data_IF_716006252570
#
_entry.id   IF_716006252570
#
_cell.length_a   1.000
_cell.length_b   1.000
_cell.length_c   1.000
_cell.angle_alpha   90.00
_cell.angle_beta   90.00
_cell.angle_gamma   90.00
#
_symmetry.space_group_name_H-M   'P 1'
#
loop_
_entity.id
_entity.type
_entity.pdbx_description
1 polymer ?
#
# COMPACT_ATOMS: atom_id res chain seq x y z
N UNK A 1 14.87 54.52 53.99
CA UNK A 1 13.30 54.05 53.96
C UNK A 1 13.82 53.43 53.10
N UNK A 2 14.25 52.38 52.94
CA UNK A 2 14.40 50.63 53.22
C UNK A 2 13.11 49.98 53.14
N UNK A 3 13.49 48.79 52.71
CA UNK A 3 13.20 46.95 52.42
C UNK A 3 11.97 46.90 51.66
N UNK A 4 11.58 46.03 51.33
CA UNK A 4 11.93 44.70 51.58
C UNK A 4 11.66 43.49 50.22
N UNK A 5 12.60 42.61 50.00
CA UNK A 5 12.49 42.12 48.46
C UNK A 5 12.21 40.50 48.88
N UNK A 6 11.13 40.13 48.58
CA UNK A 6 10.43 38.29 48.14
C UNK A 6 9.74 38.23 47.41
N UNK A 7 10.12 37.69 45.89
CA UNK A 7 9.51 37.15 44.78
C UNK A 7 10.20 35.51 44.80
N UNK A 8 9.72 34.53 45.89
CA UNK A 8 9.91 33.36 45.75
C UNK A 8 9.20 32.99 44.66
N UNK A 9 10.04 31.82 43.70
CA UNK A 9 9.40 30.90 42.35
C UNK A 9 8.69 29.99 43.20
N UNK A 10 7.48 29.37 43.19
CA UNK A 10 6.84 28.55 43.30
C UNK A 10 6.95 27.66 42.66
N UNK A 11 7.47 26.70 42.10
CA UNK A 11 7.74 25.62 40.99
C UNK A 11 6.80 24.30 41.55
N UNK A 12 5.57 24.71 41.45
CA UNK A 12 4.74 23.41 41.45
C UNK A 12 4.81 22.84 40.23
N UNK A 13 4.55 21.21 39.86
CA UNK A 13 4.47 20.51 38.61
C UNK A 13 3.07 20.88 38.43
N UNK A 14 2.96 21.56 37.08
CA UNK A 14 1.50 21.13 36.50
C UNK A 14 1.09 20.02 35.93
N UNK A 15 -0.01 18.84 36.51
CA UNK A 15 -0.28 17.94 36.03
C UNK A 15 0.13 18.02 34.29
N UNK A 16 0.50 16.76 34.31
CA UNK A 16 0.28 16.76 32.67
C UNK A 16 -0.58 15.42 32.59
N UNK A 17 -1.61 15.89 32.24
CA UNK A 17 -3.26 14.88 31.80
C UNK A 17 -2.47 14.06 30.61
N UNK A 18 -2.43 13.20 31.18
CA UNK A 18 -2.06 12.20 30.25
C UNK A 18 -3.11 12.00 29.36
N UNK A 19 -3.18 11.81 28.07
CA UNK A 19 -3.76 11.23 26.64
C UNK A 19 -3.94 9.96 26.96
N UNK A 20 -5.53 10.15 27.69
CA UNK A 20 -5.84 8.48 28.12
C UNK A 20 -6.48 8.29 25.93
N UNK A 21 -5.26 8.16 25.50
CA UNK A 21 -5.64 7.21 24.39
C UNK A 21 -6.57 6.18 24.22
N UNK A 22 -7.77 6.48 24.25
CA UNK A 22 -8.83 5.46 23.99
C UNK A 22 -8.75 4.38 22.47
N UNK A 23 -8.54 3.28 22.69
CA UNK A 23 -8.12 2.63 21.56
C UNK A 23 -9.07 3.49 20.07
N UNK A 24 -8.49 3.00 18.87
CA UNK A 24 -9.66 4.21 17.69
C UNK A 24 -10.44 2.71 17.74
N UNK A 25 -11.72 3.22 17.28
CA UNK A 25 -12.71 2.51 17.08
C UNK A 25 -12.72 0.54 16.05
N UNK A 26 -12.45 -0.55 16.63
CA UNK A 26 -12.07 -1.52 16.27
C UNK A 26 -10.71 -2.33 16.68
N UNK A 27 -10.51 -1.53 17.33
CA UNK A 27 -8.96 -2.26 17.94
C UNK A 27 -9.43 -3.15 19.66
N UNK A 28 -8.79 -4.52 19.42
CA UNK A 28 -9.41 -5.87 20.66
C UNK A 28 -8.94 -4.42 22.06
N UNK A 29 -10.64 -4.51 22.24
CA UNK A 29 -10.42 -3.92 24.14
C UNK A 29 -9.58 -4.86 24.79
N UNK A 30 -9.81 -6.26 24.66
CA UNK A 30 -9.02 -7.53 25.93
C UNK A 30 -8.61 -8.14 24.50
N UNK A 31 -7.02 -8.39 25.15
CA UNK A 31 -6.26 -9.40 23.96
C UNK A 31 -6.67 -10.86 24.63
N UNK A 32 -6.80 -12.37 24.14
CA UNK A 32 -7.19 -13.21 24.87
C UNK A 32 -5.89 -13.37 26.00
N UNK A 33 -6.79 -14.36 27.00
CA UNK A 33 -5.75 -14.58 27.86
C UNK A 33 -4.86 -13.20 28.96
N UNK A 34 -5.79 -12.44 28.83
CA UNK A 34 -4.92 -10.87 29.38
C UNK A 34 -3.71 -10.15 29.21
N UNK A 35 -2.86 -11.00 28.18
CA UNK A 35 -1.71 -10.76 28.02
C UNK A 35 -1.19 -10.05 26.15
N UNK A 36 -1.51 -8.40 25.98
CA UNK A 36 -1.06 -8.01 24.75
C UNK A 36 0.28 -8.94 24.48
N UNK A 37 0.31 -9.66 22.74
CA UNK A 37 0.94 -10.27 21.65
C UNK A 37 2.50 -9.40 22.01
N UNK A 38 3.44 -10.06 21.83
CA UNK A 38 4.81 -9.61 21.28
C UNK A 38 4.69 -10.35 20.41
N UNK A 39 4.87 -9.32 19.00
CA UNK A 39 5.21 -9.76 17.92
C UNK A 39 5.93 -9.27 16.56
N UNK A 40 6.76 -10.14 16.23
CA UNK A 40 7.90 -10.27 15.18
C UNK A 40 7.67 -9.88 14.23
N UNK A 41 7.49 -8.75 13.39
CA UNK A 41 7.37 -8.95 12.13
C UNK A 41 8.93 -9.13 11.30
N UNK A 42 8.80 -9.51 9.54
CA UNK A 42 9.76 -10.19 9.28
C UNK A 42 9.65 -9.68 7.94
N UNK A 43 10.54 -8.35 7.58
CA UNK A 43 10.37 -8.04 6.32
C UNK A 43 11.89 -7.93 5.54
N UNK A 44 12.09 -7.72 4.07
CA UNK A 44 13.24 -8.03 3.42
C UNK A 44 14.25 -6.98 4.02
N UNK A 45 13.57 -5.45 3.33
CA UNK A 45 14.16 -4.40 3.81
C UNK A 45 13.21 -2.92 4.00
N UNK A 46 13.26 -1.94 4.82
CA UNK A 46 12.12 -0.82 4.81
C UNK A 46 12.87 0.65 4.37
N UNK A 47 12.36 0.55 2.96
CA UNK A 47 13.24 1.89 2.04
C UNK A 47 11.59 2.10 1.29
N UNK A 48 10.72 1.67 0.64
CA UNK A 48 9.84 2.26 0.07
C UNK A 48 8.78 1.25 -0.61
N UNK A 49 7.77 0.91 -0.25
CA UNK A 49 6.59 0.40 -1.08
C UNK A 49 5.44 -0.27 -0.12
N UNK A 50 4.31 -0.35 -0.80
CA UNK A 50 3.33 -0.94 0.15
C UNK A 50 3.49 -2.11 1.72
N UNK A 51 4.41 -3.04 1.10
CA UNK A 51 4.74 -4.00 2.30
C UNK A 51 5.43 -3.35 3.31
N UNK A 52 6.35 -2.43 2.74
CA UNK A 52 7.17 -1.86 4.18
C UNK A 52 6.25 -0.89 4.98
N UNK A 53 5.66 -0.20 4.42
CA UNK A 53 4.32 0.91 4.80
C UNK A 53 2.94 -0.07 5.66
N UNK A 54 2.98 -0.85 5.41
CA UNK A 54 1.79 -1.65 5.56
C UNK A 54 2.74 -2.56 7.34
N UNK A 55 3.82 -2.69 7.12
CA UNK A 55 4.92 -3.64 8.07
C UNK A 55 5.00 -2.21 9.34
N UNK A 56 5.33 -1.15 9.02
CA UNK A 56 5.00 0.27 10.24
C UNK A 56 3.62 0.32 11.17
N UNK A 57 2.69 0.46 9.72
CA UNK A 57 1.64 0.75 10.03
C UNK A 57 0.99 -0.30 11.57
N UNK A 58 0.89 -1.51 10.85
CA UNK A 58 0.63 -2.26 11.80
C UNK A 58 1.59 -2.65 13.11
N UNK A 59 3.23 -2.25 12.99
CA UNK A 59 3.91 -1.85 14.06
C UNK A 59 3.04 -1.07 15.10
N UNK A 60 2.66 0.16 14.72
CA UNK A 60 2.15 1.28 15.14
C UNK A 60 1.07 1.06 16.24
N UNK A 61 0.21 0.40 15.02
CA UNK A 61 -1.36 0.00 15.42
C UNK A 61 -0.98 -0.86 16.95
N UNK A 62 0.16 -2.25 16.79
CA UNK A 62 -0.07 -3.18 17.57
C UNK A 62 0.28 -2.53 18.72
N UNK A 63 1.34 -1.54 18.87
CA UNK A 63 1.71 -0.43 19.86
C UNK A 63 1.08 0.02 20.86
N UNK A 64 0.20 1.18 19.66
CA UNK A 64 -1.26 1.57 20.22
C UNK A 64 -2.33 0.27 20.75
N UNK A 65 -1.91 -0.34 20.38
CA UNK A 65 -3.26 -1.59 20.89
C UNK A 65 -2.67 -2.11 22.09
N UNK A 66 -1.70 -1.98 22.68
CA UNK A 66 -0.84 -2.31 23.96
C UNK A 66 -0.06 -3.47 23.68
N UNK A 67 0.21 -3.95 23.10
CA UNK A 67 0.96 -5.32 22.42
C UNK A 67 2.34 -4.17 22.71
N UNK A 68 3.24 -5.57 22.24
CA UNK A 68 4.84 -5.26 21.75
C UNK A 68 5.16 -5.34 20.22
N UNK A 69 5.22 -4.82 19.26
CA UNK A 69 6.29 -4.74 18.26
C UNK A 69 7.45 -5.03 18.63
N UNK A 70 8.17 -5.80 17.50
CA UNK A 70 9.26 -5.95 17.13
C UNK A 70 9.51 -6.11 15.54
N UNK A 71 9.98 -5.33 14.63
CA UNK A 71 10.53 -5.59 13.19
C UNK A 71 12.22 -6.25 12.82
N UNK A 72 12.00 -7.25 12.15
CA UNK A 72 13.24 -7.60 11.68
C UNK A 72 13.55 -7.20 9.88
N UNK A 73 14.62 -6.43 9.72
CA UNK A 73 15.12 -6.46 8.37
C UNK A 73 16.55 -6.19 7.56
N UNK A 74 16.69 -5.73 6.54
CA UNK A 74 18.26 -5.28 6.55
C UNK A 74 18.36 -3.73 6.69
N UNK A 75 17.12 -3.16 7.02
CA UNK A 75 17.20 -1.22 7.09
C UNK A 75 17.12 -0.95 6.33
N UNK A 76 16.74 0.09 6.50
CA UNK A 76 16.94 1.35 5.06
C UNK A 76 15.79 2.60 5.29
N UNK A 77 15.88 3.46 5.22
CA UNK A 77 15.52 4.84 5.50
C UNK A 77 14.29 4.83 6.42
N UNK A 78 13.12 3.87 6.21
CA UNK A 78 12.08 4.15 6.91
C UNK A 78 12.22 3.56 8.34
N UNK A 79 13.45 3.07 8.78
CA UNK A 79 13.55 2.25 10.14
C UNK A 79 13.54 3.61 10.89
N UNK A 80 13.29 4.96 10.91
CA UNK A 80 13.35 6.33 11.53
C UNK A 80 12.35 6.41 11.99
N UNK A 81 11.39 5.95 11.36
CA UNK A 81 9.93 5.73 11.93
C UNK A 81 9.78 4.62 12.86
N UNK A 82 9.86 3.60 12.77
CA UNK A 82 10.25 2.97 14.07
C UNK A 82 11.27 3.36 15.03
N UNK A 83 11.75 3.98 14.70
CA UNK A 83 13.05 4.73 16.15
C UNK A 83 12.69 5.84 16.49
N UNK A 84 11.42 6.27 15.54
CA UNK A 84 10.33 7.56 16.65
C UNK A 84 9.52 7.21 17.39
N UNK A 85 8.99 6.11 17.20
CA UNK A 85 8.01 4.89 18.07
C UNK A 85 8.47 4.90 18.69
N UNK A 86 10.03 4.65 18.95
CA UNK A 86 10.65 3.50 19.88
C UNK A 86 10.35 2.13 20.01
N UNK A 87 9.83 1.73 18.52
CA UNK A 87 9.88 0.01 18.35
C UNK A 87 11.42 -0.59 17.85
N UNK A 88 11.52 -1.51 18.47
CA UNK A 88 12.86 -2.03 18.45
C UNK A 88 12.95 -2.80 16.96
N UNK A 89 13.94 -2.46 16.32
CA UNK A 89 14.24 -3.07 15.11
C UNK A 89 15.40 -3.71 15.06
N UNK A 90 15.57 -4.90 14.41
CA UNK A 90 16.55 -5.60 14.05
C UNK A 90 17.10 -6.10 12.70
N UNK A 91 18.47 -5.60 12.91
CA UNK A 91 19.21 -5.35 11.38
C UNK A 91 19.90 -6.72 10.84
N UNK A 92 19.30 -7.69 10.02
CA UNK A 92 19.83 -9.11 9.40
C UNK A 92 19.44 -8.68 7.63
N UNK A 93 20.13 -9.66 7.34
CA UNK A 93 20.23 -9.84 5.64
C UNK A 93 19.48 -10.63 5.14
N UNK A 94 17.82 -9.76 5.67
CA UNK A 94 16.39 -10.63 5.34
C UNK A 94 16.13 -10.90 3.90
N UNK A 95 16.80 -9.53 3.34
CA UNK A 95 16.37 -9.91 1.52
C UNK A 95 17.38 -10.88 1.30
N UNK A 96 17.88 -11.70 1.80
CA UNK A 96 19.46 -12.53 0.76
C UNK A 96 18.55 -14.28 0.63
N UNK A 97 18.58 -14.34 -0.51
CA UNK A 97 17.97 -15.75 -0.96
C UNK A 97 19.29 -16.95 -0.85
N UNK A 98 19.73 -16.64 -0.13
CA UNK A 98 21.07 -17.62 -0.05
C UNK A 98 20.82 -18.63 1.32
N UNK A 99 21.04 -19.93 0.97
CA UNK A 99 20.76 -20.69 2.15
C UNK A 99 21.10 -20.89 3.27
N UNK A 100 22.23 -20.50 3.37
CA UNK A 100 23.42 -20.57 4.84
C UNK A 100 23.00 -19.02 5.20
N UNK A 101 23.02 -18.09 4.56
CA UNK A 101 21.91 -16.62 4.93
C UNK A 101 20.95 -16.70 6.29
N UNK A 102 20.00 -17.93 5.14
CA UNK A 102 18.86 -18.46 5.79
C UNK A 102 18.58 -19.17 6.55
N UNK A 103 19.39 -19.63 6.89
CA UNK A 103 20.46 -20.80 8.20
C UNK A 103 20.50 -19.80 9.46
N UNK A 104 21.63 -18.54 8.73
CA UNK A 104 22.09 -18.01 10.20
C UNK A 104 21.02 -17.15 10.31
N UNK A 105 20.01 -16.51 9.56
CA UNK A 105 19.23 -15.73 9.77
C UNK A 105 17.75 -16.38 11.04
N UNK A 106 17.87 -17.82 10.53
CA UNK A 106 16.96 -18.11 11.38
C UNK A 106 17.09 -18.53 12.51
N UNK A 107 18.85 -18.87 12.88
CA UNK A 107 19.11 -18.99 14.55
C UNK A 107 19.26 -17.55 15.52
N UNK A 108 19.55 -16.35 14.65
CA UNK A 108 19.39 -15.54 15.12
C UNK A 108 17.71 -14.92 15.62
N UNK A 109 17.03 -14.96 14.71
CA UNK A 109 15.47 -14.69 14.65
C UNK A 109 14.68 -15.74 15.85
N UNK A 110 15.55 -16.72 16.42
CA UNK A 110 14.95 -17.99 17.26
C UNK A 110 15.59 -17.42 18.92
N UNK A 111 16.74 -17.12 18.26
CA UNK A 111 16.99 -15.94 19.69
C UNK A 111 16.45 -15.34 20.20
N UNK A 112 16.35 -14.53 18.92
CA UNK A 112 15.50 -13.17 19.15
C UNK A 112 13.76 -13.38 19.69
N UNK A 113 12.87 -14.44 19.36
CA UNK A 113 11.91 -15.10 20.11
C UNK A 113 12.24 -15.65 21.19
N UNK A 114 13.36 -15.99 21.95
CA UNK A 114 13.24 -16.74 22.83
C UNK A 114 13.42 -15.60 24.46
N UNK A 115 14.65 -14.65 23.70
CA UNK A 115 14.59 -13.70 24.67
C UNK A 115 13.28 -12.41 24.78
N UNK A 116 12.89 -12.02 23.56
CA UNK A 116 11.73 -11.40 24.05
C UNK A 116 9.95 -12.12 24.16
N UNK A 117 10.07 -12.97 24.31
CA UNK A 117 9.11 -14.40 24.44
C UNK A 117 7.83 -13.86 23.40
N UNK A 118 8.67 -13.97 21.89
CA UNK A 118 7.67 -13.86 21.22
C UNK A 118 6.38 -14.91 20.79
N UNK A 119 5.40 -14.31 20.73
CA UNK A 119 4.11 -15.03 20.68
C UNK A 119 3.78 -15.08 18.95
N UNK A 120 4.16 -14.31 18.36
CA UNK A 120 3.69 -14.45 16.71
C UNK A 120 4.67 -13.90 16.36
N UNK A 121 5.01 -14.60 15.40
CA UNK A 121 6.07 -14.26 13.81
C UNK A 121 5.29 -13.62 12.67
N UNK A 122 5.34 -13.00 12.11
CA UNK A 122 4.48 -12.54 10.72
C UNK A 122 5.64 -12.04 9.89
N UNK A 123 5.43 -12.88 8.77
CA UNK A 123 6.65 -12.92 7.76
C UNK A 123 5.65 -12.09 6.20
N UNK A 124 6.16 -11.13 5.63
CA UNK A 124 5.25 -10.27 4.64
C UNK A 124 6.02 -10.68 3.23
N UNK A 125 7.11 -11.29 3.44
CA UNK A 125 7.77 -11.79 1.81
C UNK A 125 8.95 -13.03 1.85
N UNK A 126 8.57 -13.65 0.67
CA UNK A 126 9.41 -15.20 0.59
C UNK A 126 10.73 -14.97 0.78
N UNK A 127 11.89 -14.43 0.70
CA UNK A 127 12.98 -14.19 1.15
C UNK A 127 13.40 -14.69 2.73
N UNK A 128 12.40 -13.82 3.63
CA UNK A 128 12.64 -13.54 5.03
C UNK A 128 11.66 -14.41 5.88
N UNK A 129 10.74 -15.26 4.67
CA UNK A 129 9.79 -16.23 5.43
C UNK A 129 10.34 -17.50 5.73
N UNK A 130 11.16 -17.79 4.68
CA UNK A 130 11.95 -19.01 5.24
C UNK A 130 12.89 -19.01 6.40
N UNK A 131 13.49 -17.83 6.52
CA UNK A 131 14.36 -17.46 8.08
C UNK A 131 13.33 -17.58 9.15
N UNK A 132 12.39 -16.63 9.49
CA UNK A 132 11.36 -16.72 10.07
C UNK A 132 10.47 -18.31 10.40
N UNK A 133 10.44 -19.08 9.19
CA UNK A 133 9.26 -20.53 9.35
C UNK A 133 10.76 -21.30 10.33
N UNK A 134 11.51 -21.47 9.65
CA UNK A 134 12.53 -22.27 10.58
C UNK A 134 13.16 -21.87 11.74
N UNK A 135 12.59 -20.62 12.45
CA UNK A 135 12.97 -20.03 13.48
C UNK A 135 11.76 -20.23 14.37
N UNK A 136 10.62 -20.30 13.71
CA UNK A 136 9.31 -20.20 14.53
C UNK A 136 9.41 -22.44 14.91
N UNK A 137 9.70 -22.94 14.02
CA UNK A 137 9.53 -24.76 14.10
C UNK A 137 10.39 -25.25 15.39
N UNK A 138 11.43 -24.05 15.96
CA UNK A 138 12.70 -24.27 16.99
C UNK A 138 12.36 -23.28 17.48
N UNK A 139 11.15 -22.80 17.84
CA UNK A 139 10.70 -22.26 18.82
C UNK A 139 9.40 -22.44 19.78
N UNK A 140 8.40 -22.86 18.70
CA UNK A 140 7.12 -23.18 18.55
C UNK A 140 6.29 -21.72 18.84
N UNK A 141 6.64 -20.62 18.21
CA UNK A 141 5.87 -19.20 18.06
C UNK A 141 5.45 -19.21 16.51
N UNK A 142 4.44 -18.89 17.04
CA UNK A 142 2.82 -19.53 16.12
C UNK A 142 3.45 -18.45 14.53
N UNK A 143 3.31 -19.08 13.73
CA UNK A 143 3.87 -18.35 12.29
C UNK A 143 2.86 -17.83 11.38
N UNK A 144 2.56 -16.31 10.79
CA UNK A 144 1.92 -15.86 9.71
C UNK A 144 2.29 -15.13 8.70
N UNK A 145 1.90 -15.11 7.76
CA UNK A 145 2.16 -14.51 6.83
C UNK A 145 0.85 -13.75 5.39
N UNK A 146 1.78 -12.55 4.93
CA UNK A 146 0.92 -11.92 3.96
C UNK A 146 1.19 -12.21 2.58
N UNK A 147 0.78 -12.13 1.77
CA UNK A 147 0.58 -12.17 -0.15
C UNK A 147 0.46 -11.09 -0.15
N UNK A 148 1.23 -10.20 -0.66
CA UNK A 148 1.18 -8.53 -1.99
C UNK A 148 0.98 -8.90 -2.57
N UNK A 149 1.30 -10.25 -3.66
CA UNK A 149 0.77 -9.88 -5.07
C UNK A 149 1.07 -11.81 -5.53
N UNK A 150 0.77 -11.70 -6.59
CA UNK A 150 0.66 -13.17 -7.38
C UNK A 150 2.20 -13.34 -7.32
N UNK A 151 2.61 -14.65 -6.92
CA UNK A 151 3.70 -14.88 -7.83
C UNK A 151 3.74 -15.58 -8.78
N UNK A 152 4.74 -15.71 -9.85
CA UNK A 152 5.00 -16.48 -11.08
C UNK A 152 5.83 -17.60 -10.80
N UNK A 153 5.46 -18.57 -11.27
CA UNK A 153 5.84 -20.39 -11.36
C UNK A 153 7.32 -20.20 -12.44
N UNK A 154 7.67 -19.17 -13.27
CA UNK A 154 8.44 -19.63 -14.03
C UNK A 154 7.95 -20.28 -15.15
N UNK A 155 9.05 -20.68 -16.42
CA UNK A 155 8.85 -21.98 -17.27
C UNK A 155 9.38 -23.14 -16.80
N UNK A 156 8.81 -24.67 -17.44
CA UNK A 156 9.46 -25.51 -17.44
C UNK A 156 9.43 -26.43 -16.06
N UNK A 157 9.22 -27.83 -16.45
CA UNK A 157 9.05 -28.55 -15.00
C UNK A 157 9.52 -28.47 -13.91
N UNK A 158 11.01 -28.33 -14.05
CA UNK A 158 12.12 -28.70 -12.88
C UNK A 158 11.80 -26.97 -12.19
N UNK A 159 12.18 -26.00 -13.41
CA UNK A 159 12.45 -24.70 -12.73
C UNK A 159 10.85 -24.28 -12.23
N UNK A 160 9.49 -25.10 -12.69
CA UNK A 160 8.46 -24.56 -12.07
C UNK A 160 8.42 -24.91 -11.07
N UNK A 161 7.94 -26.01 -10.42
CA UNK A 161 8.51 -26.81 -8.89
C UNK A 161 8.89 -26.54 -8.06
N UNK A 162 10.73 -25.66 -8.59
CA UNK A 162 11.51 -25.67 -7.44
C UNK A 162 10.87 -23.87 -7.17
N UNK A 163 10.77 -23.09 -8.13
CA UNK A 163 9.93 -21.36 -7.55
C UNK A 163 8.27 -21.95 -6.64
N UNK A 164 7.74 -22.88 -6.51
CA UNK A 164 6.69 -22.94 -6.25
C UNK A 164 6.60 -23.50 -4.70
N UNK A 165 7.68 -24.60 -4.75
CA UNK A 165 8.42 -25.32 -3.61
C UNK A 165 9.02 -23.53 -2.51
N UNK A 166 9.62 -22.98 -3.17
CA UNK A 166 10.43 -22.05 -3.05
C UNK A 166 9.05 -21.09 -2.18
N UNK A 167 7.96 -20.28 -2.98
CA UNK A 167 6.96 -19.66 -2.99
C UNK A 167 6.22 -20.29 -1.73
N UNK A 168 6.31 -21.59 -1.47
CA UNK A 168 5.03 -22.26 -0.83
C UNK A 168 5.69 -21.61 0.63
N UNK A 169 6.22 -21.64 1.20
CA UNK A 169 6.58 -21.10 2.52
C UNK A 169 5.77 -19.76 2.97
N UNK A 170 5.03 -19.24 2.41
CA UNK A 170 4.31 -18.25 2.31
C UNK A 170 2.89 -18.41 2.90
N UNK A 171 2.39 -19.62 2.26
CA UNK A 171 1.15 -20.49 2.62
C UNK A 171 1.69 -21.69 3.69
N UNK A 172 2.31 -21.54 4.19
CA UNK A 172 2.56 -22.75 5.40
C UNK A 172 2.33 -21.98 6.97
N UNK A 173 1.47 -20.66 6.94
CA UNK A 173 1.33 -20.30 8.26
C UNK A 173 0.41 -20.73 8.87
N UNK A 174 0.08 -20.68 10.13
CA UNK A 174 -1.43 -21.05 10.64
C UNK A 174 -2.26 -20.18 10.55
N UNK A 175 -2.33 -19.31 9.86
CA UNK A 175 -2.84 -17.97 9.26
C UNK A 175 -2.17 -17.63 8.10
N UNK A 176 -2.81 -17.37 6.69
CA UNK A 176 -2.65 -16.54 5.54
C UNK A 176 -3.08 -15.64 5.33
N UNK A 177 -2.95 -14.19 5.23
CA UNK A 177 -3.54 -12.49 4.95
C UNK A 177 -3.27 -12.59 3.35
N UNK A 178 -4.27 -12.48 2.74
CA UNK A 178 -4.23 -11.98 1.40
C UNK A 178 -5.19 -10.94 0.92
N UNK A 179 -4.28 -9.82 0.63
CA UNK A 179 -4.58 -8.51 0.38
C UNK A 179 -5.77 -7.68 -0.21
N UNK A 180 -6.22 -9.34 -1.00
CA UNK A 180 -7.42 -8.85 -1.79
C UNK A 180 -8.07 -10.51 -2.05
N UNK A 181 -9.00 -10.47 -2.30
CA UNK A 181 -9.99 -11.67 -3.13
C UNK A 181 -8.76 -11.91 -4.23
N UNK A 182 -8.75 -11.31 -5.06
CA UNK A 182 -7.99 -11.80 -6.50
C UNK A 182 -6.31 -12.70 -5.94
N UNK A 183 -6.04 -12.12 -4.60
CA UNK A 183 -4.58 -12.66 -4.14
C UNK A 183 -5.27 -13.87 -3.33
N UNK A 184 -5.87 -14.07 -2.77
CA UNK A 184 -6.47 -15.40 -2.28
C UNK A 184 -6.97 -16.79 -3.17
N UNK A 185 -7.49 -16.21 -3.93
CA UNK A 185 -7.89 -17.19 -5.42
C UNK A 185 -6.49 -17.52 -5.78
N UNK A 186 -5.78 -16.83 -6.15
CA UNK A 186 -4.34 -17.10 -6.12
C UNK A 186 -3.46 -18.14 -5.36
N UNK A 187 -3.67 -18.09 -4.67
CA UNK A 187 -3.36 -18.31 -2.95
C UNK A 187 -4.17 -20.25 -2.95
N UNK A 188 -5.47 -20.05 -3.34
CA UNK A 188 -5.85 -21.46 -2.98
C UNK A 188 -5.77 -21.72 -4.55
N UNK A 189 -5.65 -21.66 -5.33
CA UNK A 189 -5.63 -22.00 -7.21
C UNK A 189 -3.93 -22.89 -7.09
N UNK A 190 -2.85 -22.63 -6.25
CA UNK A 190 -1.80 -22.64 -6.44
C UNK A 190 -1.03 -23.20 -5.08
N UNK A 191 -1.47 -23.55 -3.99
CA UNK A 191 -1.08 -23.74 -2.91
C UNK A 191 -1.84 -25.06 -2.14
N UNK A 192 -1.17 -25.97 -1.86
CA UNK A 192 -2.29 -26.69 -0.50
C UNK A 192 -2.28 -25.83 0.61
N UNK A 193 -3.23 -25.09 0.93
CA UNK A 193 -3.45 -24.32 2.00
C UNK A 193 -4.83 -24.53 2.35
N UNK A 194 -5.47 -24.86 3.47
CA UNK A 194 -7.15 -24.53 4.07
C UNK A 194 -7.65 -23.34 3.88
N UNK A 195 -8.74 -23.72 3.27
CA UNK A 195 -9.41 -22.23 2.95
C UNK A 195 -9.64 -21.61 4.01
N UNK A 196 -9.88 -22.31 4.97
CA UNK A 196 -10.09 -21.40 6.59
C UNK A 196 -8.93 -20.88 7.29
N UNK A 197 -7.82 -21.05 6.63
CA UNK A 197 -6.27 -20.26 6.81
C UNK A 197 -6.44 -19.23 6.30
N UNK A 198 -6.97 -18.65 5.26
CA UNK A 198 -6.77 -17.67 4.20
C UNK A 198 -7.77 -16.67 5.40
N UNK A 199 -7.43 -15.69 5.05
CA UNK A 199 -8.40 -13.95 5.74
C UNK A 199 -7.81 -12.83 4.34
N UNK A 200 -8.69 -12.48 3.88
CA UNK A 200 -8.57 -12.01 3.21
C UNK A 200 -8.49 -10.39 4.02
N UNK A 201 -7.96 -9.69 4.00
CA UNK A 201 -7.77 -8.23 4.28
C UNK A 201 -7.01 -7.41 3.76
N UNK A 202 -7.82 -6.46 3.16
CA UNK A 202 -7.42 -5.19 2.21
C UNK A 202 -5.99 -4.73 2.67
N UNK A 203 -5.74 -3.71 1.77
CA UNK A 203 -4.80 -2.90 2.23
C UNK A 203 -5.28 -1.25 2.87
N UNK A 204 -5.29 -1.05 3.13
CA UNK A 204 -5.79 -0.04 3.78
C UNK A 204 -5.05 1.34 3.23
N UNK A 205 -5.74 2.96 3.29
CA UNK A 205 -5.18 3.71 2.90
C UNK A 205 -4.71 5.02 4.14
N UNK A 206 -4.39 5.72 4.22
CA UNK A 206 -3.96 6.43 5.07
C UNK A 206 -4.72 8.04 5.02
N UNK A 207 -6.00 7.82 5.95
CA UNK A 207 -7.01 9.17 5.35
C UNK A 207 -6.46 10.65 6.35
N UNK A 208 -5.24 10.20 7.03
CA UNK A 208 -4.33 11.88 7.39
C UNK A 208 -3.81 12.25 6.21
N UNK A 209 -3.55 11.28 5.04
CA UNK A 209 -2.60 11.66 3.94
C UNK A 209 -3.56 12.09 2.79
N UNK A 210 -4.89 11.44 2.56
CA UNK A 210 -5.74 11.07 1.43
C UNK A 210 -6.78 11.44 1.71
N UNK A 211 -7.04 13.04 2.16
CA UNK A 211 -8.24 13.19 2.28
C UNK A 211 -8.22 14.58 1.69
N UNK A 212 -9.47 15.28 1.41
CA UNK A 212 -9.44 16.57 0.63
C UNK A 212 -9.07 18.52 1.21
N UNK A 213 -9.92 18.15 2.89
CA UNK A 213 -9.79 18.94 3.63
C UNK A 213 -8.61 19.24 3.53
N UNK A 214 -7.28 18.33 4.05
CA UNK A 214 -6.39 18.09 4.84
C UNK A 214 -4.76 18.80 3.73
N UNK A 215 -5.86 18.99 1.87
CA UNK A 215 -4.75 19.69 1.25
C UNK A 215 -4.88 20.88 0.95
N UNK A 216 -3.80 21.72 1.35
CA UNK A 216 -3.90 23.10 1.83
C UNK A 216 -3.65 23.99 0.45
N UNK A 217 -4.46 24.96 0.33
CA UNK A 217 -4.43 25.50 -1.28
C UNK A 217 -2.86 25.76 -2.08
N UNK A 218 -1.58 26.07 -0.75
CA UNK A 218 -0.30 26.36 -1.16
C UNK A 218 0.14 25.12 -1.68
N UNK A 219 -0.37 24.03 -1.15
CA UNK A 219 0.74 22.55 -1.53
C UNK A 219 -0.07 22.36 -3.15
N UNK A 220 -1.56 22.50 -4.13
CA UNK A 220 -1.94 22.62 -5.00
C UNK A 220 -1.86 23.84 -6.01
N UNK A 221 -1.22 25.02 -5.45
CA UNK A 221 -0.39 25.89 -6.26
C UNK A 221 1.26 25.26 -6.58
N UNK A 222 1.57 25.07 -5.51
CA UNK A 222 3.26 24.56 -5.47
C UNK A 222 2.81 23.46 -6.64
N UNK A 223 2.31 22.29 -6.60
CA UNK A 223 2.45 21.20 -7.49
C UNK A 223 1.91 22.00 -8.62
N UNK A 224 1.14 22.39 -9.05
CA UNK A 224 0.55 23.09 -10.51
C UNK A 224 1.59 23.78 -11.25
N UNK A 225 2.08 24.66 -10.13
CA UNK A 225 3.52 25.33 -11.00
C UNK A 225 4.51 24.68 -11.23
N UNK A 226 4.82 23.70 -10.54
CA UNK A 226 5.70 23.04 -10.62
C UNK A 226 5.45 22.23 -11.97
N UNK A 227 4.63 21.54 -12.07
CA UNK A 227 3.99 20.80 -13.50
C UNK A 227 3.21 21.77 -14.73
N UNK A 228 3.81 22.66 -14.35
CA UNK A 228 3.54 23.71 -15.16
C UNK A 228 2.09 23.58 -15.71
N UNK A 229 0.93 23.29 -14.70
CA UNK A 229 -0.42 22.81 -15.52
C UNK A 229 -1.07 24.73 -16.04
N UNK A 230 -1.67 24.57 -17.07
CA UNK A 230 -2.85 25.24 -17.95
C UNK A 230 -3.87 25.45 -16.53
N UNK A 231 -4.19 26.95 -16.44
CA UNK A 231 -5.46 27.09 -15.55
C UNK A 231 -7.29 26.42 -16.38
N UNK A 232 -6.92 26.45 -17.92
CA UNK A 232 -7.80 25.93 -19.13
C UNK A 232 -8.73 25.04 -18.99
N UNK A 233 -7.49 23.71 -18.71
CA UNK A 233 -7.92 22.47 -19.49
C UNK A 233 -7.95 21.11 -18.22
N UNK A 234 -8.78 20.42 -18.62
CA UNK A 234 -9.48 19.09 -17.41
C UNK A 234 -7.76 17.81 -17.50
N UNK A 235 -7.27 17.98 -16.73
CA UNK A 235 -6.18 16.98 -16.44
C UNK A 235 -6.81 15.50 -16.04
N UNK A 236 -5.67 14.63 -16.79
CA UNK A 236 -5.99 13.47 -17.22
C UNK A 236 -4.95 12.39 -16.28
N UNK A 237 -4.68 12.52 -15.06
CA UNK A 237 -3.69 11.81 -14.23
C UNK A 237 -3.67 10.12 -14.64
N UNK A 238 -2.23 10.03 -15.04
CA UNK A 238 -1.68 7.94 -15.12
C UNK A 238 -0.66 8.18 -14.04
N UNK A 239 -0.88 7.88 -12.63
CA UNK A 239 -0.01 7.63 -11.78
C UNK A 239 0.47 6.50 -11.37
N UNK A 240 2.03 5.78 -11.76
CA UNK A 240 2.56 5.07 -12.18
C UNK A 240 3.87 4.78 -12.60
N UNK A 241 5.17 3.94 -12.31
CA UNK A 241 5.97 4.04 -12.77
C UNK A 241 5.96 3.76 -13.88
N UNK A 242 6.86 4.36 -14.82
CA UNK A 242 6.81 3.95 -16.48
C UNK A 242 7.31 2.29 -16.89
N UNK A 243 6.38 1.57 -16.28
CA UNK A 243 6.71 0.14 -16.89
C UNK A 243 5.25 -0.30 -17.47
N UNK A 244 5.88 -1.14 -18.95
CA UNK A 244 4.92 -1.76 -20.07
C UNK A 244 3.47 -1.97 -19.38
N UNK A 245 3.73 -2.85 -18.74
CA UNK A 245 2.42 -3.35 -17.38
C UNK A 245 1.46 -2.34 -17.09
N UNK A 246 2.00 -1.21 -16.49
CA UNK A 246 0.99 -0.11 -16.79
C UNK A 246 -0.05 0.88 -17.28
N UNK A 247 0.08 0.89 -18.79
CA UNK A 247 -0.53 0.91 -19.57
C UNK A 247 -0.39 2.08 -19.92
N UNK A 248 0.80 2.66 -20.03
CA UNK A 248 1.10 4.36 -20.60
C UNK A 248 0.16 4.41 -21.93
N UNK A 249 1.53 3.20 -22.90
CA UNK A 249 1.36 2.99 -23.94
C UNK A 249 -0.57 3.11 -24.59
N UNK A 250 -0.86 2.57 -23.95
CA UNK A 250 -2.80 2.33 -24.16
C UNK A 250 -3.35 3.40 -23.83
N UNK A 251 -3.13 4.29 -22.61
CA UNK A 251 -3.43 5.82 -22.44
C UNK A 251 -3.21 6.73 -23.90
N UNK A 252 -2.10 6.55 -23.88
CA UNK A 252 -1.34 7.37 -25.13
C UNK A 252 -1.99 7.11 -26.47
N UNK A 253 -2.58 5.76 -26.67
CA UNK A 253 -3.48 5.21 -27.90
C UNK A 253 -4.70 5.48 -27.81
N UNK A 254 -5.19 5.67 -26.73
CA UNK A 254 -6.81 6.34 -26.26
C UNK A 254 -6.67 7.92 -26.42
N UNK A 255 -6.11 8.64 -26.36
CA UNK A 255 -5.72 9.98 -26.20
C UNK A 255 -5.34 10.34 -28.11
N UNK A 256 -5.06 9.33 -28.64
CA UNK A 256 -5.28 9.98 -29.87
C UNK A 256 -6.03 9.09 -30.87
N UNK A 257 -7.54 8.62 -30.29
CA UNK A 257 -8.17 8.00 -30.20
C UNK A 257 -9.58 9.35 -30.04
N UNK A 258 -9.81 9.73 -29.11
CA UNK A 258 -9.97 10.68 -28.36
C UNK A 258 -10.27 12.11 -29.02
N UNK A 259 -9.08 11.93 -29.77
CA UNK A 259 -8.46 13.18 -30.72
C UNK A 259 -9.02 15.01 -30.12
N UNK A 260 -9.47 14.81 -28.88
CA UNK A 260 -9.37 16.13 -28.06
C UNK A 260 -7.58 16.39 -27.43
N UNK A 261 -7.85 17.76 -27.72
CA UNK A 261 -6.71 18.83 -27.64
C UNK A 261 -6.70 19.43 -26.42
N UNK A 262 -7.86 20.49 -25.98
CA UNK A 262 -8.08 20.78 -24.78
C UNK A 262 -8.07 20.53 -23.82
N UNK A 263 -7.07 18.99 -23.00
CA UNK A 263 -7.15 17.86 -22.00
C UNK A 263 -5.73 18.08 -21.85
N UNK A 264 -5.24 18.13 -20.79
CA UNK A 264 -3.50 17.68 -19.97
C UNK A 264 -3.59 16.55 -19.76
N UNK A 265 -2.92 15.12 -20.29
CA UNK A 265 -2.83 14.08 -19.77
C UNK A 265 -1.11 13.86 -19.27
N UNK A 266 -1.09 13.70 -17.70
CA UNK A 266 0.21 13.23 -16.74
C UNK A 266 0.07 12.36 -16.95
N UNK A 267 1.96 11.20 -17.45
CA UNK A 267 2.21 9.96 -17.08
C UNK A 267 2.86 10.06 -15.64
N UNK A 268 3.26 10.28 -14.45
CA UNK A 268 3.44 10.59 -13.01
C UNK A 268 4.30 9.30 -12.58
N UNK A 269 5.40 8.94 -12.67
CA UNK A 269 6.62 8.26 -12.26
C UNK A 269 7.40 7.86 -12.87
N UNK A 270 8.59 7.43 -12.01
CA UNK A 270 9.96 7.14 -12.16
C UNK A 270 10.28 5.91 -13.10
N UNK A 271 10.88 6.21 -14.54
CA UNK A 271 11.31 4.84 -14.78
C UNK A 271 12.27 4.09 -14.25
N UNK A 272 12.74 4.55 -12.91
CA UNK A 272 14.08 3.63 -11.98
C UNK A 272 14.78 3.19 -12.99
N UNK A 273 15.57 4.01 -14.57
CA UNK A 273 16.89 3.34 -14.92
C UNK A 273 16.12 3.07 -16.38
N UNK A 274 14.63 2.66 -16.65
CA UNK A 274 13.68 1.69 -17.73
C UNK A 274 13.80 2.93 -19.22
N UNK A 275 15.06 3.58 -19.33
CA UNK A 275 15.33 4.36 -20.07
C UNK A 275 14.78 4.35 -21.66
N UNK A 276 15.05 3.10 -22.10
CA UNK A 276 14.69 2.78 -23.80
C UNK A 276 12.78 3.06 -23.63
N UNK A 277 11.96 2.61 -22.92
CA UNK A 277 10.43 2.25 -22.40
C UNK A 277 10.07 4.03 -22.52
N UNK A 278 10.74 4.56 -21.82
CA UNK A 278 10.57 6.13 -21.47
C UNK A 278 10.77 6.79 -23.11
N UNK A 279 11.66 6.45 -23.96
CA UNK A 279 11.73 7.00 -25.05
C UNK A 279 11.32 6.11 -26.14
N UNK A 280 10.22 4.96 -25.88
CA UNK A 280 9.53 4.51 -26.56
C UNK A 280 8.14 5.28 -26.51
N UNK A 281 8.18 5.77 -25.34
CA UNK A 281 6.34 6.74 -24.98
C UNK A 281 6.66 8.10 -25.62
N UNK A 282 8.19 8.50 -25.87
CA UNK A 282 8.10 9.79 -26.21
C UNK A 282 7.83 10.11 -28.08
N UNK A 283 8.58 8.56 -28.17
CA UNK A 283 8.52 8.37 -29.90
C UNK A 283 6.91 8.19 -29.63
N UNK A 284 6.27 7.44 -29.32
CA UNK A 284 4.99 7.38 -29.12
C UNK A 284 3.74 8.45 -29.44
N UNK A 285 4.40 9.27 -28.26
CA UNK A 285 3.38 10.70 -28.01
C UNK A 285 3.56 11.20 -29.62
N UNK A 286 5.19 11.65 -30.22
CA UNK A 286 5.49 12.70 -31.23
C UNK A 286 4.59 12.18 -32.36
N UNK A 287 4.44 10.83 -32.44
CA UNK A 287 3.74 10.06 -33.67
C UNK A 287 2.35 10.32 -33.61
N UNK A 288 2.04 10.37 -32.74
CA UNK A 288 0.41 10.36 -32.39
C UNK A 288 0.41 11.91 -32.43
N UNK A 289 1.26 12.33 -32.43
CA UNK A 289 0.76 14.48 -32.99
C UNK A 289 -0.09 14.35 -31.37
N UNK A 290 0.87 14.07 -30.46
CA UNK A 290 0.14 14.36 -28.74
C UNK A 290 1.44 15.30 -28.18
N UNK A 291 2.15 15.35 -28.38
CA UNK A 291 3.04 16.52 -27.45
C UNK A 291 2.90 17.50 -26.42
N UNK A 292 1.15 18.71 -27.21
CA UNK A 292 0.83 19.05 -26.64
C UNK A 292 -0.17 18.91 -25.91
N UNK A 293 -0.54 17.46 -25.76
CA UNK A 293 -1.74 16.81 -24.94
C UNK A 293 -1.08 16.10 -23.74
N UNK A 294 -0.03 15.24 -23.92
CA UNK A 294 0.74 14.31 -23.05
C UNK A 294 2.07 14.87 -22.28
N UNK A 295 2.41 14.82 -21.39
CA UNK A 295 3.61 15.18 -20.34
C UNK A 295 3.89 13.84 -19.59
N UNK A 296 5.25 13.55 -19.53
CA UNK A 296 5.79 12.57 -18.28
C UNK A 296 6.53 13.59 -17.39
N UNK A 297 6.31 13.34 -16.37
CA UNK A 297 6.86 13.61 -15.34
C UNK A 297 7.22 13.02 -14.16
N UNK A 298 8.67 12.79 -13.93
CA UNK A 298 8.90 11.66 -12.98
C UNK A 298 8.42 11.57 -11.46
N UNK A 299 8.89 10.91 -10.74
CA UNK A 299 8.66 10.88 -9.35
C UNK A 299 7.64 12.06 -8.64
N UNK A 300 6.06 12.08 -7.93
CA UNK A 300 5.88 13.24 -7.40
C UNK A 300 5.29 12.84 -6.13
N UNK A 301 5.69 13.89 -4.86
CA UNK A 301 6.13 13.38 -3.86
C UNK A 301 4.25 13.72 -2.72
N UNK A 302 3.70 14.49 -3.43
CA UNK A 302 2.65 15.07 -3.11
C UNK A 302 1.53 14.27 -3.85
N UNK A 303 1.22 13.38 -3.88
CA UNK A 303 0.12 12.39 -4.42
C UNK A 303 -1.30 12.93 -4.12
N UNK A 304 -1.59 13.57 -3.04
CA UNK A 304 -3.08 13.79 -2.89
C UNK A 304 -3.05 15.11 -3.30
N UNK A 305 -2.63 16.29 -3.52
CA UNK A 305 -2.43 17.24 -4.45
C UNK A 305 -2.59 16.88 -5.54
N UNK A 306 -1.82 16.17 -6.07
CA UNK A 306 -1.77 15.76 -7.80
C UNK A 306 -2.65 15.13 -7.89
N UNK A 307 -3.64 14.41 -7.08
CA UNK A 307 -5.44 13.73 -7.26
C UNK A 307 -5.99 14.88 -7.61
N UNK A 308 -6.26 15.55 -6.59
CA UNK A 308 -7.08 17.02 -6.59
C UNK A 308 -6.71 18.20 -7.67
N UNK A 309 -5.94 17.87 -8.13
CA UNK A 309 -5.45 19.23 -9.42
C UNK A 309 -5.70 18.23 -10.54
N UNK A 310 -6.30 16.74 -10.59
CA UNK A 310 -6.60 16.13 -11.72
C UNK A 310 -8.37 16.38 -12.14
N UNK A 311 -8.73 15.62 -13.19
CA UNK A 311 -10.14 15.97 -13.59
C UNK A 311 -10.88 14.27 -13.45
N UNK A 312 -9.86 13.50 -13.78
CA UNK A 312 -10.34 11.98 -13.65
C UNK A 312 -8.70 11.04 -13.74
N UNK A 313 -8.69 10.39 -12.82
CA UNK A 313 -7.95 9.51 -12.70
C UNK A 313 -7.51 8.20 -13.55
N UNK A 314 -6.67 7.24 -13.89
CA UNK A 314 -6.79 6.37 -14.37
C UNK A 314 -5.41 5.78 -14.38
N UNK A 315 -6.29 4.49 -14.17
CA UNK A 315 -5.00 3.22 -14.28
C UNK A 315 -5.60 2.06 -15.60
N UNK A 316 -4.36 1.92 -16.59
CA UNK A 316 -4.59 1.46 -18.10
C UNK A 316 -4.07 0.22 -17.89
N UNK A 317 -4.24 -0.23 -16.29
CA UNK A 317 -2.94 -1.70 -16.17
C UNK A 317 -3.30 -2.95 -17.18
N UNK A 318 -2.40 -3.64 -17.55
CA UNK A 318 -2.23 -4.24 -18.41
C UNK A 318 -2.05 -6.00 -17.92
N UNK A 319 -2.01 -6.48 -16.55
CA UNK A 319 -1.73 -7.02 -16.15
C UNK A 319 -2.40 -6.90 -14.59
N UNK A 320 -2.60 -8.27 -14.22
CA UNK A 320 -3.51 -7.64 -13.23
C UNK A 320 -2.76 -7.41 -11.89
N UNK A 321 -3.76 -6.47 -11.12
CA UNK A 321 -3.03 -6.08 -9.98
C UNK A 321 -3.21 -6.67 -8.91
N UNK A 322 -2.37 -6.13 -7.67
CA UNK A 322 -2.96 -7.15 -6.25
C UNK A 322 -3.70 -6.19 -5.21
N UNK A 323 -3.88 -5.14 -5.72
CA UNK A 323 -5.44 -4.34 -4.80
C UNK A 323 -5.68 -3.35 -5.68
N UNK A 324 -4.48 -2.45 -6.27
CA UNK A 324 -5.34 -1.04 -7.30
C UNK A 324 -5.14 0.13 -6.53
N UNK A 325 -4.14 0.28 -5.25
CA UNK A 325 -3.77 1.41 -4.64
C UNK A 325 -4.27 2.85 -4.87
N UNK A 326 -3.41 2.97 -5.98
CA UNK A 326 -3.26 4.45 -6.96
C UNK A 326 -5.70 4.69 -7.00
N UNK A 327 -6.15 3.70 -7.05
CA UNK A 327 -7.34 4.01 -7.43
C UNK A 327 -8.01 4.29 -6.04
N UNK A 328 -7.70 3.52 -5.23
CA UNK A 328 -8.70 3.53 -3.57
C UNK A 328 -7.45 5.09 -3.21
N UNK A 329 -6.70 5.43 -3.65
CA UNK A 329 -6.43 6.63 -2.85
C UNK A 329 -7.29 7.53 -4.04
N UNK A 330 -7.22 7.64 -5.47
CA UNK A 330 -7.88 8.55 -6.49
C UNK A 330 -9.24 8.63 -5.91
N UNK A 331 -10.16 7.91 -5.25
CA UNK A 331 -11.16 8.15 -4.90
C UNK A 331 -11.76 8.17 -3.90
N UNK A 332 -10.83 7.84 -2.80
CA UNK A 332 -10.76 8.79 -1.23
C UNK A 332 -10.70 10.54 -1.66
N UNK A 333 -9.72 10.43 -2.89
CA UNK A 333 -9.73 12.24 -2.99
C UNK A 333 -10.53 12.74 -3.71
N UNK A 334 -11.70 11.89 -3.87
CA UNK A 334 -13.07 12.46 -4.53
C UNK A 334 -13.24 12.66 -6.13
N UNK A 335 -11.92 11.56 -6.62
CA UNK A 335 -12.05 11.90 -7.85
C UNK A 335 -12.11 10.75 -8.83
N UNK A 336 -13.13 10.90 -9.93
CA UNK A 336 -13.71 9.82 -10.97
C UNK A 336 -12.06 8.73 -11.37
N UNK A 337 -12.89 8.13 -11.36
CA UNK A 337 -11.46 6.57 -11.95
C UNK A 337 -11.76 5.93 -13.04
N UNK A 338 -11.02 5.74 -13.78
CA UNK A 338 -11.14 4.81 -15.22
C UNK A 338 -10.32 3.54 -14.84
N UNK A 339 -10.25 2.36 -14.95
CA UNK A 339 -9.91 1.06 -14.07
C UNK A 339 -9.74 0.19 -15.49
N UNK A 340 -9.04 -0.33 -15.62
CA UNK A 340 -9.13 -1.78 -16.72
C UNK A 340 -9.78 -3.19 -15.68
N UNK A 341 -10.35 -3.92 -16.29
CA UNK A 341 -11.20 -5.10 -16.03
C UNK A 341 -10.28 -6.19 -15.33
N UNK A 342 -8.81 -5.87 -14.58
CA UNK A 342 -8.24 -6.93 -14.13
C UNK A 342 -7.66 -6.83 -13.06
N UNK A 343 -7.65 -8.34 -12.07
CA UNK A 343 -7.40 -8.31 -10.83
C UNK A 343 -7.92 -7.61 -9.48
N UNK A 344 -7.24 -7.18 -8.45
CA UNK A 344 -8.08 -6.69 -7.42
C UNK A 344 -8.93 -5.02 -7.78
N UNK A 345 -8.53 -4.64 -8.73
CA UNK A 345 -9.40 -3.41 -9.60
C UNK A 345 -10.86 -3.33 -8.94
N UNK A 346 -11.49 -5.09 -9.59
CA UNK A 346 -12.91 -5.31 -9.80
C UNK A 346 -13.27 -5.58 -8.10
N UNK A 347 -12.29 -5.46 -7.43
CA UNK A 347 -13.11 -5.25 -6.08
C UNK A 347 -13.01 -3.78 -5.09
N UNK A 348 -12.11 -3.10 -6.20
CA UNK A 348 -11.77 -1.78 -4.97
C UNK A 348 -12.56 -0.49 -5.69
N UNK A 349 -13.66 -0.79 -6.86
CA UNK A 349 -14.35 -0.17 -7.30
C UNK A 349 -15.96 -0.57 -7.72
N UNK A 350 -17.38 -0.11 -7.62
CA UNK A 350 -18.39 -0.32 -8.08
C UNK A 350 -18.81 0.21 -9.33
N UNK A 351 -18.63 -0.56 -10.51
CA UNK A 351 -18.80 0.20 -12.30
C UNK A 351 -20.18 0.84 -11.98
N UNK A 352 -19.84 1.86 -12.83
CA UNK A 352 -21.11 3.18 -13.29
C UNK A 352 -21.57 3.64 -11.64
N UNK A 353 -20.99 3.31 -10.48
CA UNK A 353 -21.25 4.37 -9.16
C UNK A 353 -19.84 4.48 -8.85
N UNK A 354 -18.84 4.28 -8.62
CA UNK A 354 -17.74 4.94 -8.39
C UNK A 354 -16.23 4.97 -9.42
N UNK A 355 -16.56 4.41 -10.26
CA UNK A 355 -15.65 3.98 -11.80
C UNK A 355 -16.44 3.31 -12.93
N UNK A 356 -15.22 4.04 -13.90
CA UNK A 356 -15.48 3.20 -15.39
C UNK A 356 -14.52 2.02 -15.27
N UNK A 357 -14.91 0.92 -15.69
CA UNK A 357 -14.19 -0.44 -15.48
C UNK A 357 -14.25 -0.79 -17.29
N UNK A 358 -13.24 -0.44 -17.72
CA UNK A 358 -12.48 -0.66 -19.06
C UNK A 358 -12.55 -2.37 -19.29
N UNK A 359 -12.07 -2.69 -20.68
CA UNK A 359 -11.47 -4.08 -21.03
C UNK A 359 -9.67 -3.51 -21.06
N UNK A 360 -8.80 -4.33 -20.64
CA UNK A 360 -7.42 -4.08 -20.73
C UNK A 360 -7.06 -3.97 -21.72
N UNK A 361 -5.92 -3.54 -22.23
CA UNK A 361 -5.22 -3.68 -23.69
C UNK A 361 -6.10 -2.73 -25.32
N UNK A 362 -7.47 -2.05 -24.06
CA UNK A 362 -8.88 -1.84 -25.35
C UNK A 362 -8.74 -0.06 -25.91
N UNK A 363 -7.89 0.65 -26.31
CA UNK A 363 -7.61 1.94 -26.58
C UNK A 363 -8.88 2.37 -26.81
N UNK A 364 -9.65 1.78 -27.16
CA UNK A 364 -11.05 2.55 -28.18
C UNK A 364 -12.30 2.60 -26.50
N UNK A 365 -12.36 1.69 -25.71
CA UNK A 365 -13.07 1.56 -24.98
C UNK A 365 -12.34 2.41 -23.59
N UNK A 366 -11.41 2.66 -23.51
CA UNK A 366 -10.67 4.03 -22.93
C UNK A 366 -11.00 5.40 -23.11
N UNK A 367 -10.70 5.03 -24.71
CA UNK A 367 -11.10 6.99 -25.26
C UNK A 367 -12.52 7.01 -24.80
N UNK A 368 -13.97 6.44 -24.84
CA UNK A 368 -15.29 6.37 -24.42
C UNK A 368 -15.17 6.88 -23.34
N UNK A 369 -14.64 6.32 -22.53
CA UNK A 369 -14.89 6.05 -20.66
C UNK A 369 -14.01 7.44 -20.23
N UNK A 370 -12.98 8.37 -21.01
CA UNK A 370 -12.25 9.36 -20.70
C UNK A 370 -13.21 10.42 -21.79
N UNK A 371 -13.84 10.19 -22.40
CA UNK A 371 -15.04 11.47 -23.12
C UNK A 371 -16.22 11.11 -22.01
N UNK A 372 -16.61 10.36 -21.66
CA UNK A 372 -17.63 9.99 -20.92
C UNK A 372 -17.44 11.25 -19.33
N UNK A 373 -16.17 10.84 -18.48
CA UNK A 373 -15.61 10.95 -17.38
C UNK A 373 -15.20 12.78 -17.65
N UNK A 374 -14.94 13.55 -19.16
CA UNK A 374 -14.64 14.74 -19.33
C UNK A 374 -15.59 15.25 -19.66
N UNK A 375 -16.90 14.82 -19.84
CA UNK A 375 -17.95 15.63 -20.04
C UNK A 375 -19.09 15.92 -19.10
N UNK A 376 -18.41 15.37 -18.34
CA UNK A 376 -19.26 15.58 -16.83
C UNK A 376 -19.60 17.07 -15.95
N UNK A 377 -20.52 17.43 -15.68
CA UNK A 377 -20.59 19.02 -15.11
C UNK A 377 -19.86 18.33 -13.82
N UNK A 378 -19.71 19.76 -13.12
CA UNK A 378 -18.95 19.86 -11.32
C UNK A 378 -19.87 19.10 -10.27
N UNK A 379 -21.31 19.68 -11.09
CA UNK A 379 -22.04 18.81 -9.88
C UNK A 379 -21.99 17.36 -10.00
N UNK A 380 -22.19 16.60 -11.02
CA UNK A 380 -21.90 15.14 -11.58
C UNK A 380 -20.58 14.54 -11.12
N UNK A 381 -19.74 15.48 -11.37
CA UNK A 381 -18.09 14.70 -10.58
C UNK A 381 -18.47 14.80 -8.86
N UNK A 382 -18.77 15.63 -8.67
CA UNK A 382 -18.85 15.83 -6.81
C UNK A 382 -19.84 14.49 -6.56
N UNK A 383 -20.79 14.43 -7.06
CA UNK A 383 -21.57 13.33 -6.68
C UNK A 383 -20.69 11.85 -6.95
N UNK A 384 -20.29 11.77 -8.09
CA UNK A 384 -19.28 10.56 -8.22
C UNK A 384 -18.26 10.31 -7.09
N UNK A 385 -17.60 11.81 -6.33
CA UNK A 385 -16.77 11.99 -5.60
C UNK A 385 -17.18 11.22 -4.35
N UNK A 386 -18.46 12.01 -3.72
CA UNK A 386 -18.82 11.73 -2.56
C UNK A 386 -19.00 9.94 -2.26
N UNK A 387 -19.88 9.62 -3.49
CA UNK A 387 -20.01 8.04 -3.57
C UNK A 387 -18.45 7.31 -3.63
N UNK A 388 -17.74 7.85 -4.08
CA UNK A 388 -16.22 6.99 -4.08
C UNK A 388 -15.37 6.94 -2.58
N UNK A 389 -15.53 8.32 -1.94
CA UNK A 389 -14.97 8.53 -1.04
C UNK A 389 -15.68 7.56 0.59
N UNK A 390 -17.10 7.76 0.00
CA UNK A 390 -17.92 7.00 1.36
C UNK A 390 -17.61 5.47 1.23
N UNK A 391 -17.66 5.13 -0.08
CA UNK A 391 -16.83 4.07 -0.45
C UNK A 391 -16.01 3.20 -0.03
N UNK A 392 -14.74 4.57 0.12
CA UNK A 392 -13.48 3.75 0.29
C UNK A 392 -12.84 3.93 2.21
N UNK A 393 -13.97 4.73 2.57
CA UNK A 393 -13.93 5.25 3.59
C UNK A 393 -14.61 4.43 4.79
N UNK A 394 -15.52 2.91 3.91
CA UNK A 394 -16.18 2.22 4.62
C UNK A 394 -15.37 0.60 4.75
N UNK A 395 -14.35 0.95 3.67
CA UNK A 395 -13.92 -0.86 3.08
C UNK A 395 -11.97 -0.48 3.45
N UNK A 396 -11.70 0.92 2.75
CA UNK A 396 -10.02 0.62 2.43
C UNK A 396 -9.01 1.52 3.15
N UNK A 397 -9.60 1.85 4.69
CA UNK A 397 -8.92 2.16 5.76
C UNK A 397 -7.60 1.58 6.21
N UNK A 398 -6.30 2.39 6.27
CA UNK A 398 -5.22 1.97 7.30
C UNK A 398 -5.92 1.34 8.19
N UNK A 399 -6.67 2.22 9.42
CA UNK A 399 -7.22 2.17 10.45
C UNK A 399 -7.99 0.64 10.37
N UNK A 400 -8.93 0.16 9.56
CA UNK A 400 -9.88 -0.60 9.13
C UNK A 400 -8.72 -1.94 8.75
N UNK A 401 -7.86 -2.15 8.08
CA UNK A 401 -6.83 -2.76 7.58
C UNK A 401 -5.95 -3.15 8.76
N UNK A 402 -5.41 -2.40 9.84
CA UNK A 402 -5.24 -2.61 10.93
C UNK A 402 -5.58 -3.18 11.99
N UNK A 403 -6.71 -2.99 12.62
CA UNK A 403 -8.10 -3.78 13.23
C UNK A 403 -8.25 -5.14 12.53
N UNK A 404 -8.56 -5.43 11.77
CA UNK A 404 -8.54 -6.59 11.09
C UNK A 404 -7.60 -7.68 11.08
N UNK A 405 -6.02 -6.93 11.23
CA UNK A 405 -4.84 -7.58 11.26
C UNK A 405 -4.91 -8.08 12.69
N UNK A 406 -5.05 -7.10 13.57
CA UNK A 406 -5.40 -7.24 15.26
C UNK A 406 -5.99 -7.94 15.78
N UNK A 407 -7.37 -8.64 14.80
CA UNK A 407 -8.05 -9.84 15.35
C UNK A 407 -7.32 -10.77 14.97
N UNK A 408 -6.86 -11.11 13.69
CA UNK A 408 -6.07 -12.13 13.26
C UNK A 408 -5.31 -12.58 14.48
N UNK A 409 -3.92 -11.96 14.86
CA UNK A 409 -3.27 -11.60 16.12
C UNK A 409 -4.06 -12.39 17.19
N UNK A 410 -5.11 -11.92 17.39
CA UNK A 410 -5.93 -12.31 18.94
C UNK A 410 -6.71 -14.14 18.15
N UNK A 411 -7.10 -14.44 17.45
CA UNK A 411 -7.26 -15.67 16.60
C UNK A 411 -6.16 -16.27 16.96
N UNK A 412 -4.69 -15.98 16.76
CA UNK A 412 -3.53 -16.93 17.23
C UNK A 412 -3.38 -17.18 18.46
N UNK A 413 -4.00 -16.10 19.26
CA UNK A 413 -3.21 -15.86 20.55
C UNK A 413 -3.91 -17.78 21.54
N UNK A 414 -5.01 -17.86 20.37
CA UNK A 414 -6.60 -19.02 21.95
C UNK A 414 -5.05 -20.46 21.73
N UNK A 415 -5.77 -21.40 21.81
CA UNK A 415 -5.28 -22.78 22.34
C UNK A 415 -4.91 -23.61 21.17
N UNK A 416 -4.32 -23.94 20.81
CA UNK A 416 -4.32 -25.16 19.31
C UNK A 416 -5.37 -25.96 19.01
#
# INVERSE_FOLDING_TARGET
>A
MDFDPHLTTDHSPRNADAHQDTPAPGWPEHWPRGRAPTVLQVVPTLVTGGAERGCIDMALALQAAGGTPLVASQGGPMVRELDRARIAHLTLPLASKNPLTIRRNARRLAAVIREHKVDIVHARSRAPAWSAWLACRETGARYMTTFHAPYNFGSGLVGGRLKRWYNSVMARGERVIAISGFIRDHVLGNYPVDPQQVRVIHRGIDRGVFAPDRVSPTRLVTLAKQWNLPDDRPVILLPGRLTRWKGQIVLIDALAKLGRKDVLALLVGSDQGRTGYREELENRIANAGLRGVVRMTDHCSDMAAAYLLSTVVVSASREPEAFGRVIVEAQAMGKPVIVSAIGAYQETVVPGETAWVVPPDDPDALAQALEEALSLTPEQRDAIGTRAMAFVADRYTKDRMCADTLAVYAELLQPR
#
